data_IF_868217625242
#
_entry.id   IF_868217625242
#
_cell.length_a   1.000
_cell.length_b   1.000
_cell.length_c   1.000
_cell.angle_alpha   90.00
_cell.angle_beta   90.00
_cell.angle_gamma   90.00
#
_symmetry.space_group_name_H-M   'P 1'
#
loop_
_entity.id
_entity.type
_entity.pdbx_description
1 polymer ?
#
# COMPACT_ATOMS: atom_id res chain seq x y z
N UNK A 1 -11.51 -19.55 0.80
CA UNK A 1 -11.39 -18.63 1.96
C UNK A 1 -10.22 -18.68 3.09
N UNK A 2 -10.28 -20.06 3.49
CA UNK A 2 -9.25 -19.91 4.23
C UNK A 2 -7.54 -20.35 4.33
N UNK A 3 -7.65 -20.86 2.76
CA UNK A 3 -6.50 -21.08 2.61
C UNK A 3 -5.74 -19.22 2.30
N UNK A 4 -6.77 -18.67 1.54
CA UNK A 4 -6.13 -16.98 1.67
C UNK A 4 -5.67 -16.25 3.10
N UNK A 5 -6.53 -16.79 4.00
CA UNK A 5 -6.43 -16.20 4.85
C UNK A 5 -5.05 -16.76 6.01
N UNK A 6 -4.56 -18.04 5.48
CA UNK A 6 -3.50 -18.62 5.84
C UNK A 6 -2.27 -18.11 5.02
N UNK A 7 -2.42 -17.47 3.91
CA UNK A 7 -1.33 -17.00 2.83
C UNK A 7 -1.10 -15.41 3.53
N UNK A 8 -2.20 -14.96 4.13
CA UNK A 8 -2.34 -13.44 4.37
C UNK A 8 -1.20 -13.49 5.35
N UNK A 9 -2.04 -13.99 6.53
CA UNK A 9 -0.77 -14.02 7.84
C UNK A 9 0.92 -14.32 7.36
N UNK A 10 0.75 -15.53 6.61
CA UNK A 10 2.08 -15.89 6.41
C UNK A 10 3.13 -14.86 5.38
N UNK A 11 2.02 -13.86 4.37
CA UNK A 11 2.36 -12.76 3.44
C UNK A 11 2.95 -11.58 4.69
N UNK A 12 2.09 -10.92 5.79
CA UNK A 12 2.26 -10.25 6.58
C UNK A 12 3.72 -10.82 7.56
N UNK A 13 3.80 -11.95 7.93
CA UNK A 13 4.73 -12.06 8.84
C UNK A 13 6.28 -12.18 7.85
N UNK A 14 5.87 -12.18 6.81
CA UNK A 14 7.27 -12.44 5.84
C UNK A 14 7.52 -10.58 5.55
N UNK A 15 6.55 -9.98 5.15
CA UNK A 15 6.45 -8.50 4.94
C UNK A 15 7.08 -7.92 6.25
N UNK A 16 6.63 -8.23 7.80
CA UNK A 16 7.24 -7.70 8.56
C UNK A 16 8.73 -8.08 8.83
N UNK A 17 9.13 -9.33 8.73
CA UNK A 17 10.12 -9.95 8.33
C UNK A 17 11.32 -9.53 7.98
N UNK A 18 10.86 -9.38 6.91
CA UNK A 18 11.47 -8.23 5.70
C UNK A 18 12.06 -6.88 6.22
N UNK A 19 10.98 -6.19 6.53
CA UNK A 19 10.91 -4.84 6.55
C UNK A 19 11.65 -4.89 8.15
N UNK A 20 11.99 -5.24 9.08
CA UNK A 20 12.37 -5.05 10.37
C UNK A 20 14.24 -5.88 10.17
N UNK A 21 14.33 -7.06 9.08
CA UNK A 21 15.81 -7.62 9.01
C UNK A 21 16.45 -6.62 7.95
N UNK A 22 15.63 -6.17 6.77
CA UNK A 22 16.20 -5.17 5.52
C UNK A 22 16.78 -4.29 5.87
N UNK A 23 17.90 -3.84 5.54
CA UNK A 23 18.59 -2.71 6.46
C UNK A 23 18.10 -1.41 4.87
N UNK A 24 17.03 -1.21 5.03
CA UNK A 24 16.29 -0.31 4.28
C UNK A 24 16.44 1.47 4.91
N UNK A 25 17.35 2.01 3.79
CA UNK A 25 17.40 3.69 4.18
C UNK A 25 16.39 4.10 2.89
N UNK A 26 15.63 5.42 3.83
CA UNK A 26 14.81 5.81 3.00
C UNK A 26 15.32 7.38 2.98
N UNK A 27 15.74 7.88 1.61
CA UNK A 27 16.46 9.28 1.37
C UNK A 27 15.32 10.12 0.92
N UNK A 28 15.63 11.30 1.60
CA UNK A 28 14.34 12.40 0.70
C UNK A 28 12.87 12.40 1.14
N UNK A 29 12.55 11.99 2.49
CA UNK A 29 11.43 11.53 3.18
C UNK A 29 10.64 12.89 3.72
N UNK A 30 11.58 14.24 3.65
CA UNK A 30 11.16 15.19 4.07
C UNK A 30 10.00 15.89 2.47
N UNK A 31 10.36 15.22 1.52
CA UNK A 31 9.60 15.66 0.67
C UNK A 31 8.44 14.56 0.22
N UNK A 32 8.18 14.26 1.33
CA UNK A 32 6.64 13.40 1.15
C UNK A 32 6.08 14.10 2.34
N UNK A 33 6.71 14.27 3.01
CA UNK A 33 6.12 15.31 4.46
C UNK A 33 5.72 16.87 3.89
N UNK A 34 6.56 17.21 3.23
CA UNK A 34 6.28 18.76 2.45
C UNK A 34 4.94 18.58 1.32
N UNK A 35 5.15 17.66 0.13
CA UNK A 35 4.00 17.24 -0.64
C UNK A 35 2.85 17.15 -0.16
N UNK A 36 2.24 16.46 0.79
CA UNK A 36 1.62 16.06 1.43
C UNK A 36 0.70 17.53 2.61
N UNK A 37 1.88 18.05 3.27
CA UNK A 37 1.43 19.57 3.75
C UNK A 37 0.82 20.94 2.57
N UNK A 38 1.31 20.16 1.48
CA UNK A 38 1.01 21.75 0.27
C UNK A 38 -0.09 21.11 -0.53
N UNK A 39 -0.47 19.49 -0.68
CA UNK A 39 -1.27 19.22 -1.07
C UNK A 39 -2.06 18.78 -0.76
N UNK A 40 -2.21 18.00 0.43
CA UNK A 40 -2.98 17.61 0.81
C UNK A 40 -3.29 15.68 1.10
N UNK A 41 -2.91 15.23 0.00
CA UNK A 41 -2.88 14.21 -1.09
C UNK A 41 -1.59 13.49 -2.27
N UNK A 42 -1.09 12.78 -2.13
CA UNK A 42 0.07 12.45 -2.90
C UNK A 42 -0.11 10.77 -3.77
N UNK A 43 0.26 10.86 -4.80
CA UNK A 43 0.12 9.83 -5.59
C UNK A 43 1.44 9.09 -5.90
N UNK A 44 2.51 8.41 -4.64
CA UNK A 44 3.63 7.47 -4.99
C UNK A 44 3.60 6.82 -6.39
N UNK A 45 4.57 7.00 -7.22
CA UNK A 45 5.25 5.84 -7.81
C UNK A 45 6.47 5.31 -7.64
N UNK A 46 6.22 3.67 -8.01
CA UNK A 46 6.82 3.12 -7.35
C UNK A 46 7.11 1.88 -8.50
N UNK A 47 8.33 0.96 -8.95
CA UNK A 47 8.69 0.38 -9.81
C UNK A 47 8.19 -0.93 -9.41
N UNK A 48 7.41 -1.77 -10.54
CA UNK A 48 6.18 -3.34 -9.60
C UNK A 48 7.31 -4.09 -9.03
N UNK A 49 8.77 -4.18 -9.13
CA UNK A 49 9.81 -5.30 -8.31
C UNK A 49 9.32 -4.85 -6.93
N UNK A 50 9.47 -3.62 -6.55
CA UNK A 50 9.11 -2.84 -5.48
C UNK A 50 8.28 -2.68 -4.36
N UNK A 51 7.34 -2.88 -5.00
CA UNK A 51 5.78 -2.94 -4.59
C UNK A 51 5.38 -3.08 -3.27
N UNK A 52 6.36 -4.46 -2.27
CA UNK A 52 6.09 -4.24 -1.24
C UNK A 52 6.66 -3.98 -0.13
N UNK A 53 8.45 -3.41 -0.70
CA UNK A 53 8.65 -2.19 0.16
C UNK A 53 8.18 -1.24 0.14
N UNK A 54 7.56 -0.73 -1.21
CA UNK A 54 6.81 0.87 -0.86
C UNK A 54 5.70 0.61 -0.30
N UNK A 55 4.97 -0.35 -0.89
CA UNK A 55 3.53 -0.49 0.09
C UNK A 55 4.02 -0.49 1.94
N UNK A 56 4.77 -1.26 2.20
CA UNK A 56 5.02 -1.45 3.99
C UNK A 56 5.58 0.15 4.05
N UNK A 57 6.71 1.41 3.51
CA UNK A 57 6.96 2.08 3.74
C UNK A 57 5.65 2.86 3.88
N UNK A 58 5.12 3.45 2.72
CA UNK A 58 3.61 3.95 3.17
C UNK A 58 2.58 3.33 4.59
N UNK A 59 2.82 2.24 4.34
CA UNK A 59 2.24 1.89 5.27
C UNK A 59 2.83 2.46 6.63
N UNK A 60 4.06 3.06 6.77
CA UNK A 60 4.47 3.43 7.94
C UNK A 60 4.75 4.62 8.16
N UNK A 61 4.52 5.58 7.05
CA UNK A 61 4.31 6.69 6.73
C UNK A 61 3.05 7.17 7.52
N UNK A 62 2.03 6.44 7.43
CA UNK A 62 0.81 6.38 8.45
C UNK A 62 1.11 7.11 9.98
N UNK A 63 2.06 6.66 10.56
CA UNK A 63 2.35 6.73 12.02
C UNK A 63 3.53 7.89 12.35
N UNK A 64 4.24 8.50 10.71
CA UNK A 64 5.42 8.93 10.89
C UNK A 64 5.07 11.02 10.50
N UNK A 65 3.48 11.06 9.53
CA UNK A 65 3.55 11.65 8.54
C UNK A 65 1.89 12.41 8.22
N UNK A 66 1.11 11.07 9.13
CA UNK A 66 -0.20 11.30 9.28
C UNK A 66 -0.95 10.51 8.16
N UNK A 67 -0.30 9.62 6.98
CA UNK A 67 -0.49 9.25 5.83
C UNK A 67 -1.32 8.42 6.10
N UNK A 68 -2.64 8.22 4.86
CA UNK A 68 -3.66 7.47 5.32
C UNK A 68 -3.61 6.49 3.80
N UNK A 69 -3.05 5.73 4.21
CA UNK A 69 -2.35 4.98 2.73
C UNK A 69 -3.57 4.04 2.00
N UNK A 70 -3.58 4.10 0.61
CA UNK A 70 -4.73 3.65 0.00
C UNK A 70 -4.10 2.97 -1.51
N UNK A 71 -4.50 1.40 -1.49
CA UNK A 71 -3.98 1.20 -2.42
C UNK A 71 -5.31 0.48 -3.50
N UNK A 72 -4.96 0.70 -4.99
CA UNK A 72 -6.45 0.11 -5.89
C UNK A 72 -5.04 -1.43 -6.27
N UNK A 73 -6.33 -1.94 -6.50
CA UNK A 73 -5.92 -3.84 -6.30
C UNK A 73 -7.01 -4.08 -7.66
N UNK A 74 -6.98 -5.09 -7.83
CA UNK A 74 -7.62 -5.81 -9.14
C UNK A 74 -8.83 -6.49 -8.56
N UNK A 75 -10.08 -6.28 -9.16
CA UNK A 75 -11.29 -6.58 -8.63
C UNK A 75 -11.37 -8.43 -9.28
N UNK A 76 -10.66 -8.77 -9.57
CA UNK A 76 -10.04 -10.41 -10.50
C UNK A 76 -10.03 -10.98 -8.50
N UNK A 77 -10.18 -12.36 -8.66
CA UNK A 77 -9.84 -13.56 -7.36
C UNK A 77 -8.80 -13.20 -7.03
N UNK A 78 -7.41 -13.16 -8.05
CA UNK A 78 -5.83 -13.05 -7.38
C UNK A 78 -5.89 -11.92 -6.36
N UNK A 79 -6.71 -10.66 -6.95
CA UNK A 79 -6.99 -9.28 -5.87
C UNK A 79 -7.57 -9.37 -4.68
N UNK A 80 -7.64 -10.91 -4.81
CA UNK A 80 -8.27 -11.02 -2.87
C UNK A 80 -7.54 -11.26 -1.67
N UNK A 81 -5.93 -11.32 -2.09
CA UNK A 81 -5.17 -11.73 -1.27
C UNK A 81 -4.53 -10.93 -0.93
N UNK A 82 -3.95 -9.69 -1.74
CA UNK A 82 -3.63 -8.35 -1.73
C UNK A 82 -4.02 -7.74 -0.80
N UNK A 83 -5.71 -7.95 -1.07
CA UNK A 83 -7.05 -6.74 -0.74
C UNK A 83 -6.27 -7.04 0.93
N UNK A 84 -6.70 -8.32 1.22
CA UNK A 84 -6.55 -8.68 2.63
C UNK A 84 -5.94 -8.31 3.57
N UNK A 85 -4.08 -8.63 2.93
CA UNK A 85 -3.10 -8.05 3.10
C UNK A 85 -3.05 -6.47 3.41
N UNK A 86 -3.32 -5.82 2.36
CA UNK A 86 -3.69 -4.41 2.55
C UNK A 86 -4.33 -4.09 3.70
N UNK A 87 -5.50 -3.99 4.04
CA UNK A 87 -6.63 -4.21 5.32
C UNK A 87 -5.60 -4.40 6.41
N UNK A 88 -5.16 -5.73 6.65
CA UNK A 88 -4.05 -5.81 7.93
C UNK A 88 -3.61 -4.93 8.11
N UNK A 89 -2.69 -4.76 7.32
CA UNK A 89 -2.03 -3.66 7.45
C UNK A 89 -2.35 -1.76 7.52
N UNK A 90 -4.03 -1.80 7.31
CA UNK A 90 -4.56 -0.57 7.94
C UNK A 90 -4.42 0.16 7.34
N UNK A 91 -4.17 -0.18 5.55
CA UNK A 91 -4.65 0.63 4.26
C UNK A 91 -5.74 0.61 3.63
N UNK A 92 -6.86 1.74 3.12
CA UNK A 92 -7.63 1.73 2.48
C UNK A 92 -7.64 1.27 1.15
N UNK A 93 -8.42 0.20 0.47
CA UNK A 93 -8.53 -0.74 -0.29
C UNK A 93 -9.26 -0.56 -1.78
N UNK A 94 -9.14 0.35 -2.43
CA UNK A 94 -10.33 0.40 -3.74
C UNK A 94 -9.62 -0.57 -5.01
N UNK A 95 -11.12 -1.41 -5.04
CA UNK A 95 -11.03 -2.45 -6.12
C UNK A 95 -11.42 -1.82 -7.50
N UNK A 96 -10.19 -1.63 -8.61
CA UNK A 96 -9.72 -1.55 -9.87
C UNK A 96 -9.00 -1.62 -10.31
N UNK A 97 -8.27 -1.13 -11.79
CA UNK A 97 -7.61 -1.71 -13.13
C UNK A 97 -7.38 -0.34 -13.58
N UNK A 98 -5.59 0.07 -13.34
CA UNK A 98 -5.47 1.19 -14.02
C UNK A 98 -5.68 1.36 -15.35
N UNK A 99 -6.05 -0.08 -16.47
CA UNK A 99 -6.35 0.56 -17.79
C UNK A 99 -7.91 0.66 -17.86
N UNK A 100 -8.54 0.17 -16.75
CA UNK A 100 -10.22 0.12 -17.40
C UNK A 100 -10.90 0.97 -16.06
N UNK A 101 -10.39 1.28 -14.80
CA UNK A 101 -11.67 1.56 -13.77
C UNK A 101 -10.82 2.12 -12.86
N UNK A 102 -9.83 2.70 -13.09
CA UNK A 102 -8.45 3.22 -12.25
C UNK A 102 -9.57 4.92 -11.56
N UNK A 103 -9.78 5.44 -12.86
CA UNK A 103 -10.42 6.38 -12.06
C UNK A 103 -11.80 6.37 -11.60
N UNK A 104 -12.68 5.74 -11.95
CA UNK A 104 -13.88 5.81 -10.76
C UNK A 104 -14.00 4.97 -9.98
N UNK A 105 -12.36 4.44 -9.29
CA UNK A 105 -12.19 3.55 -8.50
C UNK A 105 -11.14 4.73 -7.66
N UNK A 106 -10.52 5.71 -8.23
CA UNK A 106 -10.19 6.96 -7.05
C UNK A 106 -10.44 7.64 -7.04
N UNK A 107 -12.11 8.11 -7.29
CA UNK A 107 -12.73 8.89 -7.29
C UNK A 107 -13.85 8.66 -5.96
N UNK A 108 -13.54 7.59 -5.71
CA UNK A 108 -14.42 6.79 -4.15
C UNK A 108 -13.73 7.01 -3.00
N UNK A 109 -12.86 7.73 -3.26
CA UNK A 109 -11.73 7.56 -1.65
C UNK A 109 -11.50 9.36 -1.39
N UNK A 110 -12.11 10.56 -2.43
CA UNK A 110 -12.01 11.71 -1.63
C UNK A 110 -13.40 12.03 -1.29
#
# INVERSE_FOLDING_TARGET
MFVYRVAVVLAFIIVQFLWYTGRIRVTGEERLEQALREHGAVVPVCWHQHLLICGRFLVAARRRHGLKPGFMISPSVDGEAPSMLARVHGAHVVRGSGSYTGVRAVRGVY
#
